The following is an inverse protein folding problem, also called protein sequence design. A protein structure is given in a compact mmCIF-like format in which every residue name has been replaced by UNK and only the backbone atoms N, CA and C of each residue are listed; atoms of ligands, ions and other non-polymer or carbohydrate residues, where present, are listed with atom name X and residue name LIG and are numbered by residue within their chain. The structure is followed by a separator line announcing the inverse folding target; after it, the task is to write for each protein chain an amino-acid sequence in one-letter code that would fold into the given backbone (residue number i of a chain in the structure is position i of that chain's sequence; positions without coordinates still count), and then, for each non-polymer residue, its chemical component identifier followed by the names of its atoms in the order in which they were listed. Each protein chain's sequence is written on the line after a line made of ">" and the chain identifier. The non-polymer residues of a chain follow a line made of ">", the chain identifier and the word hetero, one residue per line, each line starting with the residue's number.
data_IF_399316530207
#
_entry.id   IF_399316530207
#
_cell.length_a   1.000
_cell.length_b   1.000
_cell.length_c   1.000
_cell.angle_alpha   90.00
_cell.angle_beta   90.00
_cell.angle_gamma   90.00
#
_symmetry.space_group_name_H-M   'P 1'
#
loop_
_entity.id
_entity.type
_entity.pdbx_description
1 polymer ?
#
# COMPACT_ATOMS: atom_id res chain seq x y z
N UNK A 1 28.15 64.01 21.39
CA UNK A 1 28.05 63.53 20.62
C UNK A 1 27.08 62.64 20.55
N UNK A 2 26.02 61.77 20.29
CA UNK A 2 25.09 60.66 20.83
C UNK A 2 24.72 60.11 19.68
N UNK A 3 25.44 58.51 19.79
CA UNK A 3 25.50 57.56 17.97
C UNK A 3 24.27 56.99 18.81
N UNK A 4 23.22 57.23 17.80
CA UNK A 4 22.26 56.54 18.07
C UNK A 4 22.19 55.22 17.33
N UNK A 5 22.34 53.82 18.15
CA UNK A 5 22.26 52.35 17.72
C UNK A 5 20.81 51.99 17.13
N UNK A 6 21.01 51.71 16.07
CA UNK A 6 19.84 51.00 15.70
C UNK A 6 20.06 49.36 15.23
N UNK A 7 19.01 48.59 16.67
CA UNK A 7 18.88 47.22 16.44
C UNK A 7 17.56 47.16 15.74
N UNK A 8 17.91 46.12 14.18
CA UNK A 8 17.50 45.75 13.57
C UNK A 8 16.39 44.31 14.24
N UNK A 9 15.40 44.09 14.29
CA UNK A 9 15.26 42.67 14.65
C UNK A 9 15.44 41.75 13.28
N UNK A 10 15.97 40.91 13.61
CA UNK A 10 16.07 39.34 12.97
C UNK A 10 14.43 38.86 12.83
N UNK A 11 13.69 38.78 11.63
CA UNK A 11 12.37 38.01 11.42
C UNK A 11 12.67 36.69 11.36
N UNK A 12 12.58 35.55 12.16
CA UNK A 12 12.89 34.64 12.11
C UNK A 12 11.95 33.67 10.95
N UNK A 13 12.11 33.65 9.59
CA UNK A 13 11.34 32.92 8.78
C UNK A 13 10.92 31.10 9.43
N UNK A 14 9.91 30.93 10.13
CA UNK A 14 9.73 29.40 10.76
C UNK A 14 9.18 28.62 9.33
N UNK A 15 10.21 27.88 8.98
CA UNK A 15 9.91 26.86 7.76
C UNK A 15 9.10 25.42 8.01
N UNK A 16 8.13 26.13 7.40
CA UNK A 16 6.89 25.03 7.49
C UNK A 16 7.34 23.54 6.44
N UNK A 17 8.31 22.80 6.84
CA UNK A 17 8.35 21.54 6.79
C UNK A 17 7.29 20.59 6.39
N UNK A 18 7.16 19.92 5.26
CA UNK A 18 6.65 19.18 5.21
C UNK A 18 6.03 17.84 6.52
N UNK A 19 4.63 18.18 7.07
CA UNK A 19 4.59 17.36 8.49
C UNK A 19 3.95 16.24 8.08
N UNK A 20 5.40 15.38 9.22
CA UNK A 20 4.67 13.97 9.34
C UNK A 20 3.13 13.48 9.17
N UNK A 21 2.60 12.76 8.80
CA UNK A 21 1.50 12.89 8.65
C UNK A 21 0.93 12.49 10.52
N UNK A 22 0.16 13.04 11.53
CA UNK A 22 -0.80 13.01 12.12
C UNK A 22 -1.66 11.16 12.51
N UNK A 23 -1.01 10.76 13.67
CA UNK A 23 -1.40 9.52 13.43
C UNK A 23 -3.06 9.49 13.22
N UNK A 24 -4.01 10.57 13.56
CA UNK A 24 -5.17 10.40 13.07
C UNK A 24 -5.42 9.94 11.21
N UNK A 25 -4.34 11.09 10.72
CA UNK A 25 -3.79 10.96 9.00
C UNK A 25 -4.01 9.69 8.57
N UNK A 26 -2.69 8.91 9.85
CA UNK A 26 -3.25 7.10 8.78
C UNK A 26 -4.05 6.42 8.90
N UNK A 27 -4.68 6.42 10.32
CA UNK A 27 -6.13 5.80 10.83
C UNK A 27 -7.10 6.37 9.84
N UNK A 28 -7.09 7.09 9.13
CA UNK A 28 -8.65 7.43 8.17
C UNK A 28 -7.74 6.99 6.92
N UNK A 29 -6.50 7.13 6.54
CA UNK A 29 -6.11 6.20 5.43
C UNK A 29 -5.96 4.54 5.32
N UNK A 30 -6.04 4.20 6.93
CA UNK A 30 -6.73 2.73 6.61
C UNK A 30 -8.06 2.35 6.42
N UNK A 31 -8.71 3.38 7.11
CA UNK A 31 -10.17 3.07 6.99
C UNK A 31 -10.75 3.55 5.50
N UNK A 32 -10.27 4.51 4.49
CA UNK A 32 -10.24 4.47 2.98
C UNK A 32 -9.97 3.36 2.99
N UNK A 33 -8.85 2.89 2.65
CA UNK A 33 -8.08 1.36 2.28
C UNK A 33 -9.03 0.31 2.40
N UNK A 34 -9.32 0.02 3.62
CA UNK A 34 -10.64 -0.74 3.65
C UNK A 34 -11.73 -0.92 3.13
N UNK A 35 -12.30 0.40 2.76
CA UNK A 35 -13.55 0.50 2.25
C UNK A 35 -13.20 0.09 0.21
N UNK A 36 -11.32 0.55 -0.27
CA UNK A 36 -11.14 0.42 -1.48
C UNK A 36 -11.10 -1.54 -1.63
N UNK A 37 -10.84 -2.17 -0.42
CA UNK A 37 -10.63 -3.74 -0.20
C UNK A 37 -12.00 -4.07 -0.27
N UNK A 38 -13.04 -3.81 -0.10
CA UNK A 38 -14.29 -4.72 -0.80
C UNK A 38 -14.53 -4.93 -1.53
N UNK A 39 -13.92 -4.61 -2.48
CA UNK A 39 -13.66 -4.96 -4.46
C UNK A 39 -12.80 -6.40 -4.86
N UNK A 40 -12.05 -6.82 -4.00
CA UNK A 40 -11.47 -7.34 -3.35
C UNK A 40 -12.27 -8.67 -2.78
N UNK A 41 -12.51 -8.78 -1.67
CA UNK A 41 -13.25 -9.86 -1.00
C UNK A 41 -14.28 -10.44 -2.22
N UNK A 42 -14.36 -10.24 -3.14
CA UNK A 42 -15.27 -11.65 -3.91
C UNK A 42 -14.17 -12.57 -4.05
N UNK A 43 -13.11 -12.09 -4.24
CA UNK A 43 -12.59 -13.43 -4.36
C UNK A 43 -10.86 -14.01 -3.49
N UNK A 44 -10.93 -12.79 -2.39
CA UNK A 44 -9.54 -12.93 -1.31
C UNK A 44 -10.23 -12.96 -0.22
N UNK A 45 -10.01 -13.70 0.44
CA UNK A 45 -9.90 -13.81 2.29
C UNK A 45 -8.58 -12.83 3.09
N UNK A 46 -8.93 -12.06 4.23
CA UNK A 46 -7.88 -10.97 4.83
C UNK A 46 -8.02 -11.91 6.20
N UNK A 47 -8.74 -12.68 6.95
CA UNK A 47 -8.49 -12.95 8.29
C UNK A 47 -7.29 -13.96 8.68
N UNK A 48 -7.19 -14.12 9.52
CA UNK A 48 -5.69 -14.58 9.85
C UNK A 48 -5.60 -16.28 9.66
N UNK A 49 -6.85 -16.77 9.66
CA UNK A 49 -7.04 -18.02 10.09
C UNK A 49 -8.22 -18.75 8.53
N UNK A 50 -8.05 -17.83 7.67
CA UNK A 50 -9.48 -18.12 6.93
C UNK A 50 -8.76 -18.92 5.38
N UNK A 51 -9.33 -19.22 4.47
CA UNK A 51 -8.86 -20.11 3.74
C UNK A 51 -8.15 -19.56 2.52
N UNK A 52 -8.05 -20.06 1.54
CA UNK A 52 -7.49 -19.70 0.29
C UNK A 52 -9.38 -19.81 -0.68
N UNK A 53 -9.81 -18.45 -1.86
CA UNK A 53 -10.89 -19.23 -2.49
C UNK A 53 -10.50 -18.90 -3.87
N UNK A 54 -11.07 -18.09 -4.67
CA UNK A 54 -10.72 -17.82 -6.03
C UNK A 54 -9.25 -17.19 -5.94
N UNK A 55 -8.81 -16.31 -5.45
CA UNK A 55 -7.83 -16.00 -4.85
C UNK A 55 -7.02 -16.45 -3.28
N UNK A 56 -6.01 -16.04 -3.19
CA UNK A 56 -5.34 -16.26 -2.39
C UNK A 56 -5.56 -15.54 -0.87
N UNK A 57 -5.79 -16.01 -0.16
CA UNK A 57 -5.76 -15.19 1.13
C UNK A 57 -4.55 -14.14 1.76
N UNK A 58 -5.21 -13.27 1.83
CA UNK A 58 -4.09 -11.93 1.96
C UNK A 58 -3.65 -11.21 3.13
N UNK A 59 -3.68 -11.98 4.13
CA UNK A 59 -3.67 -11.67 5.59
C UNK A 59 -1.59 -11.82 5.81
N UNK A 60 -1.65 -11.14 5.62
CA UNK A 60 0.43 -10.92 6.09
C UNK A 60 1.15 -10.91 4.62
N UNK A 61 0.22 -10.31 3.55
CA UNK A 61 0.90 -10.31 1.96
C UNK A 61 1.60 -9.16 2.03
N UNK A 62 1.56 -8.22 2.65
CA UNK A 62 2.55 -7.12 2.54
C UNK A 62 3.94 -7.53 3.31
N UNK A 63 5.24 -7.27 2.70
CA UNK A 63 6.42 -8.11 2.94
C UNK A 63 6.72 -9.71 2.93
N UNK A 64 5.91 -10.27 2.54
CA UNK A 64 5.40 -11.55 2.49
C UNK A 64 6.10 -11.98 1.17
N UNK A 65 6.66 -13.09 0.27
CA UNK A 65 7.13 -13.40 -0.45
C UNK A 65 5.92 -13.64 -1.97
N UNK A 66 6.62 -13.24 -2.85
CA UNK A 66 5.63 -12.99 -4.01
C UNK A 66 5.16 -14.03 -4.93
N UNK A 67 4.16 -15.08 -5.06
CA UNK A 67 3.66 -16.20 -5.34
C UNK A 67 4.10 -17.73 -4.45
N UNK A 68 4.45 -17.67 -3.40
CA UNK A 68 5.09 -18.53 -2.78
C UNK A 68 4.12 -18.31 -1.40
N UNK A 69 3.19 -17.33 -0.85
CA UNK A 69 2.95 -17.50 0.66
C UNK A 69 2.45 -18.25 0.92
N UNK A 70 1.24 -18.49 0.20
CA UNK A 70 0.09 -19.71 0.46
C UNK A 70 0.60 -20.71 -0.09
N UNK A 71 1.57 -22.06 0.53
CA UNK A 71 1.56 -22.95 -0.43
C UNK A 71 0.93 -24.19 -0.93
N UNK A 72 -0.22 -23.74 -0.53
CA UNK A 72 -1.44 -25.06 -1.43
C UNK A 72 -2.24 -24.04 -2.07
N UNK A 73 -2.42 -22.61 -2.84
CA UNK A 73 -2.69 -21.93 -3.42
C UNK A 73 -1.57 -21.83 -4.78
N UNK A 74 -2.30 -22.01 -5.83
CA UNK A 74 -1.82 -22.14 -7.24
C UNK A 74 -1.42 -21.04 -8.00
N UNK A 75 -0.77 -20.34 -7.96
CA UNK A 75 0.26 -18.95 -8.20
C UNK A 75 0.82 -19.32 -9.83
N UNK A 76 0.29 -19.01 -10.42
CA UNK A 76 0.93 -18.53 -12.20
C UNK A 76 2.23 -18.53 -11.61
N UNK A 77 2.65 -19.26 -12.78
CA UNK A 77 4.26 -18.94 -13.05
C UNK A 77 4.63 -17.95 -13.62
N UNK A 78 4.19 -16.60 -13.82
CA UNK A 78 4.95 -15.48 -14.41
C UNK A 78 4.47 -14.61 -13.12
N UNK A 79 4.18 -15.25 -12.01
CA UNK A 79 3.65 -14.09 -10.55
C UNK A 79 4.79 -15.11 -9.95
N UNK A 80 5.16 -15.98 -9.77
CA UNK A 80 6.18 -16.53 -9.06
C UNK A 80 7.71 -16.08 -9.75
N UNK A 81 7.59 -15.99 -10.98
CA UNK A 81 8.63 -15.44 -11.89
C UNK A 81 9.51 -14.37 -11.31
N UNK A 82 8.42 -13.49 -11.08
CA UNK A 82 8.97 -12.25 -10.19
C UNK A 82 10.05 -12.30 -9.08
N UNK A 83 9.73 -13.24 -7.94
CA UNK A 83 10.79 -13.37 -7.48
C UNK A 83 10.77 -12.02 -5.78
N UNK A 84 11.75 -11.96 -5.11
CA UNK A 84 11.54 -11.50 -4.42
C UNK A 84 9.78 -11.02 -3.20
N UNK A 85 9.93 -9.86 -2.56
CA UNK A 85 8.85 -9.83 -1.19
C UNK A 85 7.94 -8.81 -2.13
N UNK A 86 6.76 -8.44 -1.48
CA UNK A 86 5.56 -7.54 -1.95
C UNK A 86 6.22 -6.44 -0.90
N UNK A 87 6.69 -5.47 -1.62
CA UNK A 87 6.93 -3.67 -1.42
C UNK A 87 6.09 -2.88 -1.37
N UNK A 88 5.47 -1.59 -1.66
CA UNK A 88 4.68 -0.92 -1.34
C UNK A 88 4.59 -0.34 -2.59
N UNK A 89 6.09 -0.18 -3.73
CA UNK A 89 6.06 -0.08 -4.49
C UNK A 89 5.66 -1.21 -5.60
N UNK A 90 5.96 -2.47 -5.66
CA UNK A 90 6.13 -3.34 -6.32
C UNK A 90 4.32 -3.95 -5.82
N UNK A 91 3.66 -3.37 -5.15
CA UNK A 91 1.99 -3.39 -5.15
C UNK A 91 1.23 -2.73 -5.77
N UNK A 92 2.05 -1.32 -5.31
CA UNK A 92 1.24 -0.11 -6.26
C UNK A 92 1.43 -0.36 -7.91
N UNK A 93 2.19 -0.96 -8.28
CA UNK A 93 2.43 -1.17 -9.87
C UNK A 93 1.29 -2.47 -10.34
N UNK A 94 1.18 -3.68 -9.22
CA UNK A 94 0.35 -4.58 -9.54
C UNK A 94 -0.90 -4.38 -9.40
N UNK A 95 -1.53 -3.23 -8.63
CA UNK A 95 -2.91 -2.93 -7.95
C UNK A 95 -3.23 -1.49 -9.30
N UNK A 96 -2.29 -0.97 -9.91
CA UNK A 96 -2.77 -0.28 -11.23
C UNK A 96 -2.64 -1.51 -12.59
N UNK A 97 -2.37 -2.45 -12.83
CA UNK A 97 -2.28 -2.74 -13.83
C UNK A 97 -1.79 -4.13 -13.59
N UNK A 98 -2.36 -5.60 -12.93
CA UNK A 98 -1.89 -6.85 -12.51
C UNK A 98 -1.45 -7.46 -13.84
N UNK A 99 -2.59 -6.92 -15.59
CA UNK A 99 -1.91 -7.79 -16.25
C UNK A 99 -0.91 -7.43 -17.51
N UNK A 100 -0.29 -6.23 -16.74
CA UNK A 100 0.51 -5.32 -17.44
C UNK A 100 1.97 -6.16 -16.46
N UNK A 101 1.43 -5.79 -15.10
CA UNK A 101 2.96 -6.37 -14.53
C UNK A 101 3.42 -7.85 -14.92
N UNK A 102 2.01 -8.62 -15.09
CA UNK A 102 2.76 -10.04 -14.75
C UNK A 102 1.15 -10.57 -15.81
N UNK A 103 1.70 -10.71 -17.66
CA UNK A 103 1.08 -10.99 -18.66
C UNK A 103 0.49 -12.93 -18.53
N UNK A 104 -0.40 -13.21 -18.68
CA UNK A 104 -0.90 -14.26 -18.25
C UNK A 104 -1.61 -14.36 -16.88
N UNK A 105 -1.48 -13.87 -15.82
CA UNK A 105 -1.96 -14.16 -14.57
C UNK A 105 -3.32 -14.23 -14.81
N UNK A 106 -4.10 -14.73 -13.57
CA UNK A 106 -5.33 -15.39 -13.69
C UNK A 106 -6.06 -14.53 -12.97
N UNK A 107 -5.75 -13.97 -12.29
CA UNK A 107 -6.46 -12.87 -11.24
C UNK A 107 -7.05 -11.77 -12.32
N UNK A 108 -8.34 -11.81 -12.46
CA UNK A 108 -9.31 -11.23 -13.08
C UNK A 108 -9.78 -10.19 -12.92
N UNK A 109 -9.03 -8.72 -12.59
CA UNK A 109 -8.73 -7.68 -12.00
C UNK A 109 -8.32 -7.19 -13.55
N UNK A 110 -9.11 -5.56 -13.31
CA UNK A 110 -8.88 -4.61 -14.54
C UNK A 110 -7.62 -3.16 -13.58
N UNK A 111 -7.86 -3.50 -12.37
CA UNK A 111 -6.70 -2.56 -11.32
C UNK A 111 -6.95 -1.12 -10.98
N UNK A 112 -6.97 -0.53 -10.18
CA UNK A 112 -7.36 0.28 -9.60
C UNK A 112 -6.26 1.96 -10.53
N UNK A 113 -6.97 2.25 -11.68
CA UNK A 113 -6.40 3.66 -11.97
C UNK A 113 -6.00 4.66 -10.77
N UNK A 114 -6.45 5.29 -9.67
CA UNK A 114 -6.77 6.31 -9.03
C UNK A 114 -5.43 5.88 -7.70
N UNK A 115 -4.05 6.91 -8.11
CA UNK A 115 -3.04 6.39 -7.36
C UNK A 115 -3.49 6.52 -5.53
N UNK A 116 -4.54 7.49 -5.24
CA UNK A 116 -4.67 7.81 -3.87
C UNK A 116 -5.28 6.53 -3.15
N UNK A 117 -6.20 5.67 -4.16
CA UNK A 117 -6.90 4.14 -3.49
C UNK A 117 -5.93 3.00 -3.43
N UNK A 118 -5.45 3.44 -4.39
CA UNK A 118 -4.19 2.47 -4.24
C UNK A 118 -3.24 2.67 -3.05
N UNK A 119 -2.25 3.34 -2.62
CA UNK A 119 -1.97 3.84 -1.67
C UNK A 119 -2.83 3.92 -0.38
N UNK A 120 -3.83 3.50 -0.26
CA UNK A 120 -4.94 3.70 0.78
C UNK A 120 -5.00 2.17 0.96
N UNK A 121 -5.49 1.54 -0.31
CA UNK A 121 -5.75 0.21 0.20
C UNK A 121 -4.30 -0.92 0.30
N UNK A 122 -3.02 -0.04 0.55
CA UNK A 122 -2.05 -0.91 0.54
C UNK A 122 -1.79 -0.40 1.90
N UNK A 123 -2.04 0.46 2.84
CA UNK A 123 -1.94 0.99 4.10
C UNK A 123 -2.85 0.06 4.72
N UNK A 124 -4.12 0.07 4.58
CA UNK A 124 -4.66 -0.65 5.52
C UNK A 124 -3.94 -2.58 4.87
N UNK A 125 -3.62 -3.06 3.67
CA UNK A 125 -3.07 -4.45 3.78
C UNK A 125 -2.06 -4.59 4.50
N UNK A 126 -1.08 -3.32 4.93
CA UNK A 126 0.17 -3.42 5.75
C UNK A 126 -0.41 -3.40 7.29
N UNK A 127 -1.36 -3.20 7.85
CA UNK A 127 -2.08 -3.61 8.73
C UNK A 127 -2.33 -4.83 9.00
N UNK A 128 -3.19 -5.84 8.28
CA UNK A 128 -3.35 -6.96 7.85
C UNK A 128 -2.32 -7.72 7.96
N UNK A 129 -1.47 -8.18 9.01
CA UNK A 129 -0.47 -9.25 9.80
C UNK A 129 0.52 -8.97 10.72
N UNK A 130 1.17 -9.96 10.93
CA UNK A 130 2.08 -9.91 11.88
C UNK A 130 3.55 -8.71 11.81
#
# INVERSE_FOLDING_TARGET
>A
MKAAGWLLPLLALAGCGPGAGTGADTGDQVARGERVFRRCTACHTIGRYAGDTDGPNLYGVMGGPIGERRPRFSYTAGLKALGGNWDAARMDRWLANPRRMVPGTTMAFAGIPDAQHRADVIAYLATQGP
#
